data_IF_845729129829
#
_entry.id   IF_845729129829
#
_cell.length_a   1.000
_cell.length_b   1.000
_cell.length_c   1.000
_cell.angle_alpha   90.00
_cell.angle_beta   90.00
_cell.angle_gamma   90.00
#
_symmetry.space_group_name_H-M   'P 1'
#
loop_
_entity.id
_entity.type
_entity.pdbx_description
1 polymer ?
#
# COMPACT_ATOMS: atom_id res chain seq x y z
N UNK A 1 3.54 -20.18 12.16
CA UNK A 1 2.63 -20.09 11.85
C UNK A 1 1.71 -18.78 12.20
N UNK A 2 1.03 -17.99 11.20
CA UNK A 2 1.16 -16.67 11.65
C UNK A 2 -0.68 -16.49 12.46
N UNK A 3 -0.50 -15.96 14.26
CA UNK A 3 -1.41 -16.02 15.16
C UNK A 3 -1.75 -14.53 15.46
N UNK A 4 -2.77 -15.12 15.75
CA UNK A 4 -3.54 -13.34 16.27
C UNK A 4 -3.17 -13.03 17.00
N UNK A 5 -2.36 -11.66 16.92
CA UNK A 5 -1.85 -11.59 18.34
C UNK A 5 -2.47 -10.03 18.96
N UNK A 6 -2.04 -9.24 20.13
CA UNK A 6 -2.63 -8.09 20.73
C UNK A 6 -1.36 -7.28 20.27
N UNK A 7 -1.57 -6.60 19.23
CA UNK A 7 -0.74 -5.42 19.01
C UNK A 7 -0.76 -4.06 20.12
N UNK A 8 0.61 -3.47 20.46
CA UNK A 8 -0.23 -2.35 21.49
C UNK A 8 0.56 -1.34 20.25
N UNK A 9 -0.70 -0.19 20.86
CA UNK A 9 -0.59 1.23 19.91
C UNK A 9 0.56 2.02 20.60
N UNK A 10 1.67 2.54 20.19
CA UNK A 10 2.60 2.85 20.61
C UNK A 10 2.24 4.87 20.49
N UNK A 11 1.92 5.37 19.30
CA UNK A 11 1.28 5.99 19.14
C UNK A 11 0.06 6.31 17.76
N UNK A 12 -0.31 7.50 17.28
CA UNK A 12 -1.33 7.85 16.96
C UNK A 12 -1.55 9.09 16.82
N UNK A 13 -1.78 9.95 15.20
CA UNK A 13 -1.48 11.05 15.12
C UNK A 13 -2.87 11.34 14.04
N UNK A 14 -3.50 12.01 13.81
CA UNK A 14 -4.30 12.75 12.00
C UNK A 14 -2.91 13.52 11.58
N UNK A 15 -3.00 12.77 10.59
CA UNK A 15 -1.50 13.76 9.35
C UNK A 15 -2.32 14.08 8.34
N UNK A 16 -3.52 13.96 8.74
CA UNK A 16 -4.68 14.74 6.98
C UNK A 16 -5.60 14.40 7.23
N UNK A 17 -6.88 15.44 6.65
CA UNK A 17 -8.18 15.08 7.40
C UNK A 17 -8.49 13.58 6.86
N UNK A 18 -9.09 12.95 7.93
CA UNK A 18 -9.79 11.82 8.15
C UNK A 18 -8.31 10.60 7.77
N UNK A 19 -7.19 10.77 7.56
CA UNK A 19 -6.13 10.26 7.70
C UNK A 19 -5.24 10.21 8.98
N UNK A 20 -4.80 9.18 9.43
CA UNK A 20 -4.33 8.80 11.00
C UNK A 20 -2.91 7.72 10.33
N UNK A 21 -2.07 7.94 10.95
CA UNK A 21 -0.79 7.10 11.68
C UNK A 21 -0.83 6.59 12.67
N UNK A 22 -0.69 5.75 12.62
CA UNK A 22 -0.23 4.62 14.13
C UNK A 22 0.67 3.74 14.25
N UNK A 23 1.57 3.34 14.87
CA UNK A 23 2.68 2.68 15.35
C UNK A 23 2.01 1.85 16.25
N UNK A 24 2.41 0.63 15.74
CA UNK A 24 1.94 -0.47 16.65
C UNK A 24 2.82 -1.42 17.22
N UNK A 25 3.25 -1.76 18.84
CA UNK A 25 4.53 -3.05 18.56
C UNK A 25 4.05 -4.06 18.30
N UNK A 26 4.58 -5.38 17.57
CA UNK A 26 4.06 -6.39 17.21
C UNK A 26 4.88 -7.30 16.49
N UNK A 27 5.15 -8.36 16.42
CA UNK A 27 5.83 -9.11 16.44
C UNK A 27 5.86 -9.55 14.92
N UNK A 28 5.16 -9.20 13.75
CA UNK A 28 4.50 -9.25 12.61
C UNK A 28 6.05 -8.30 11.82
N UNK A 29 6.46 -7.08 12.89
CA UNK A 29 7.42 -6.24 12.03
C UNK A 29 8.73 -6.75 12.20
N UNK A 30 9.00 -8.46 12.67
CA UNK A 30 10.34 -9.06 12.22
C UNK A 30 10.49 -9.60 10.75
N UNK A 31 9.00 -9.99 10.50
CA UNK A 31 9.18 -10.71 9.53
C UNK A 31 8.29 -9.72 7.95
N UNK A 32 8.05 -8.62 8.36
CA UNK A 32 7.56 -7.60 7.28
C UNK A 32 8.01 -7.14 6.05
N UNK A 33 8.18 -6.91 4.85
CA UNK A 33 8.18 -6.38 3.78
C UNK A 33 7.38 -5.62 3.32
N UNK A 34 8.22 -4.19 2.51
CA UNK A 34 7.29 -3.69 1.71
C UNK A 34 6.74 -3.90 0.99
N UNK A 35 5.16 -3.54 1.25
CA UNK A 35 3.93 -4.10 -0.21
C UNK A 35 3.17 -4.66 0.55
N UNK A 36 3.32 -5.55 1.87
CA UNK A 36 2.91 -6.67 3.06
C UNK A 36 1.65 -5.29 3.79
N UNK A 37 0.89 -6.23 4.33
CA UNK A 37 -0.33 -5.41 5.09
C UNK A 37 -0.53 -6.19 6.37
N UNK A 38 -1.00 -6.04 6.91
CA UNK A 38 -1.58 -6.40 8.66
C UNK A 38 -3.45 -6.77 8.69
N UNK A 39 -4.34 -7.59 8.96
CA UNK A 39 -5.28 -7.64 9.22
C UNK A 39 -5.61 -7.04 10.39
N UNK A 40 -6.41 -5.82 10.99
CA UNK A 40 -6.79 -4.83 11.72
C UNK A 40 -8.21 -5.38 12.93
N UNK A 41 -8.38 -5.56 13.47
CA UNK A 41 -9.41 -6.09 14.43
C UNK A 41 -10.40 -5.21 15.27
N UNK A 42 -11.10 -5.18 15.44
CA UNK A 42 -11.80 -3.95 16.36
C UNK A 42 -12.27 -4.98 17.48
N UNK A 43 -12.38 -4.15 18.40
CA UNK A 43 -12.99 -5.22 19.42
C UNK A 43 -14.71 -4.77 19.90
N UNK A 44 -15.67 -4.66 18.85
CA UNK A 44 -16.43 -4.38 18.70
C UNK A 44 -17.04 -5.82 17.89
N UNK A 45 -18.18 -6.69 18.54
CA UNK A 45 -18.95 -7.66 18.19
C UNK A 45 -19.96 -7.14 16.61
N UNK A 46 -19.62 -6.28 16.48
CA UNK A 46 -21.24 -5.96 15.69
C UNK A 46 -19.78 -5.35 14.29
N UNK A 47 -18.66 -5.38 14.54
CA UNK A 47 -17.43 -5.22 13.03
C UNK A 47 -16.93 -6.79 13.27
N UNK A 48 -17.42 -7.30 12.52
CA UNK A 48 -16.92 -8.88 12.64
C UNK A 48 -15.43 -9.14 11.32
N UNK A 49 -15.46 -8.53 10.15
CA UNK A 49 -14.80 -8.61 9.38
C UNK A 49 -13.76 -7.86 10.02
N UNK A 50 -11.90 -7.98 9.41
CA UNK A 50 -10.89 -7.36 9.83
C UNK A 50 -10.73 -5.93 8.63
N UNK A 51 -9.91 -5.36 8.86
CA UNK A 51 -9.74 -3.89 8.19
C UNK A 51 -7.83 -4.56 7.69
N UNK A 52 -8.22 -5.04 6.36
CA UNK A 52 -6.75 -4.73 6.03
C UNK A 52 -5.96 -3.53 5.47
N UNK A 53 -4.72 -3.56 6.10
CA UNK A 53 -4.17 -2.10 6.40
C UNK A 53 -2.77 -2.42 5.95
N UNK A 54 -2.32 -1.59 4.34
CA UNK A 54 -1.05 -1.78 4.31
C UNK A 54 -0.08 -1.35 5.59
N UNK A 55 1.32 -1.64 5.19
CA UNK A 55 2.27 -1.48 6.42
C UNK A 55 3.17 -0.12 5.50
N UNK A 56 3.21 1.26 5.79
CA UNK A 56 3.58 1.91 5.61
C UNK A 56 5.32 2.21 5.86
N UNK A 57 5.34 1.52 7.20
CA UNK A 57 7.24 1.70 7.82
C UNK A 57 7.08 0.77 8.64
N UNK A 58 8.54 -0.11 8.51
CA UNK A 58 8.73 -1.01 9.53
C UNK A 58 10.09 -0.29 10.49
N UNK A 59 9.83 -0.90 11.75
CA UNK A 59 10.85 -0.67 12.69
C UNK A 59 11.60 -1.82 13.19
N UNK A 60 12.61 -2.69 12.84
CA UNK A 60 12.58 -4.02 13.52
C UNK A 60 13.30 -3.82 15.14
N UNK A 61 14.27 -3.04 14.82
CA UNK A 61 14.97 -2.44 16.48
C UNK A 61 13.99 -2.19 17.48
N UNK A 62 12.68 -1.33 17.31
CA UNK A 62 11.62 -1.42 18.18
C UNK A 62 10.49 -2.38 18.25
N UNK A 63 10.62 -3.35 17.15
CA UNK A 63 9.79 -4.44 16.95
C UNK A 63 8.15 -4.08 16.39
N UNK A 64 7.88 -2.86 15.59
CA UNK A 64 6.93 -1.80 15.51
C UNK A 64 6.86 -1.78 14.18
N UNK A 65 5.32 -1.72 13.81
CA UNK A 65 4.94 -1.40 12.27
C UNK A 65 4.07 0.11 12.10
N UNK A 66 4.26 0.87 11.22
CA UNK A 66 3.46 1.99 11.13
C UNK A 66 2.69 1.76 9.81
N UNK A 67 1.53 1.83 10.30
CA UNK A 67 0.12 1.71 9.29
C UNK A 67 -0.64 3.43 9.45
N UNK A 68 -0.83 3.91 8.12
CA UNK A 68 -1.52 4.95 7.92
C UNK A 68 -2.72 4.43 6.78
N UNK A 69 -3.70 4.74 7.70
CA UNK A 69 -5.47 4.39 7.01
C UNK A 69 -6.21 5.66 7.26
N UNK A 70 -7.35 5.33 5.92
CA UNK A 70 -8.23 6.79 5.91
C UNK A 70 -9.71 6.24 7.26
N UNK A 71 -10.32 7.09 7.88
CA UNK A 71 -11.59 6.99 8.14
C UNK A 71 -12.34 6.94 6.83
N UNK A 72 -13.45 6.17 6.92
CA UNK A 72 -14.32 5.99 5.36
C UNK A 72 -15.49 6.21 5.97
N UNK A 73 -15.95 6.57 7.32
CA UNK A 73 -17.33 7.12 7.99
C UNK A 73 -17.45 6.78 9.31
N UNK A 74 -18.39 7.27 9.97
CA UNK A 74 -18.93 7.06 11.57
C UNK A 74 -18.95 5.86 12.35
N UNK A 75 -19.35 5.19 11.12
CA UNK A 75 -19.99 3.71 11.65
C UNK A 75 -18.88 2.27 11.59
N UNK A 76 -17.44 2.72 11.23
CA UNK A 76 -16.84 2.10 10.45
C UNK A 76 -15.59 1.33 11.86
N UNK A 77 -15.17 0.22 11.34
CA UNK A 77 -13.77 -0.09 11.87
C UNK A 77 -12.65 0.81 12.32
N UNK A 78 -12.34 1.55 11.18
CA UNK A 78 -11.33 2.46 10.93
C UNK A 78 -11.57 3.64 11.87
N UNK A 79 -13.12 4.14 12.24
CA UNK A 79 -13.11 5.22 12.93
C UNK A 79 -13.20 4.67 14.35
N UNK A 80 -13.10 3.57 15.25
CA UNK A 80 -13.10 2.98 15.88
C UNK A 80 -11.36 3.07 16.29
N UNK A 81 -10.59 2.64 15.48
CA UNK A 81 -9.03 2.56 15.30
C UNK A 81 -8.58 3.77 15.45
N UNK A 82 -8.73 5.16 14.72
CA UNK A 82 -8.86 6.68 15.09
C UNK A 82 -9.14 7.30 16.55
N UNK A 83 -10.13 6.59 17.26
CA UNK A 83 -9.98 6.77 19.02
C UNK A 83 -8.90 5.98 19.78
N UNK A 84 -8.08 5.24 19.26
CA UNK A 84 -6.99 4.67 20.26
C UNK A 84 -6.07 5.30 20.70
N UNK A 85 -5.52 5.41 21.84
CA UNK A 85 -4.78 6.50 22.14
C UNK A 85 -3.47 5.39 22.68
N UNK A 86 -2.45 6.35 22.83
CA UNK A 86 -0.71 4.62 23.56
C UNK A 86 -1.26 4.02 24.37
N UNK A 87 -0.59 2.97 24.21
CA UNK A 87 -1.27 2.00 25.61
C UNK A 87 -2.09 0.93 25.05
N UNK A 88 -3.29 1.29 24.28
CA UNK A 88 -4.25 0.47 23.70
C UNK A 88 -3.67 -0.63 22.89
N UNK A 89 -4.60 -1.63 23.01
CA UNK A 89 -4.16 -3.01 22.48
C UNK A 89 -5.46 -3.41 21.15
N UNK A 90 -4.74 -3.70 19.93
CA UNK A 90 -5.74 -3.70 18.95
C UNK A 90 -5.18 -5.44 18.22
N UNK A 91 -6.22 -6.50 18.21
CA UNK A 91 -6.10 -7.56 18.10
C UNK A 91 -5.69 -7.36 16.33
N UNK A 92 -4.40 -7.91 15.77
CA UNK A 92 -4.24 -8.02 14.45
C UNK A 92 -3.26 -9.67 13.92
N UNK A 93 -3.56 -9.51 12.33
CA UNK A 93 -3.03 -10.85 12.36
C UNK A 93 -2.11 -9.96 10.69
N UNK A 94 -0.37 -10.69 10.92
CA UNK A 94 0.29 -10.22 10.02
C UNK A 94 1.76 -11.04 9.81
N UNK A 95 2.55 -10.19 9.01
CA UNK A 95 2.41 -9.49 7.99
C UNK A 95 1.83 -10.36 6.77
N UNK A 96 0.97 -10.13 6.05
CA UNK A 96 0.10 -10.95 5.22
C UNK A 96 1.01 -9.88 3.47
N UNK A 97 0.62 -11.42 3.23
CA UNK A 97 0.58 -10.88 1.13
C UNK A 97 1.61 -10.81 0.47
N UNK A 98 2.34 -10.95 -0.10
CA UNK A 98 3.76 -10.65 -0.66
C UNK A 98 3.88 -9.52 -0.76
N UNK A 99 5.41 -8.93 -0.80
CA UNK A 99 5.57 -7.74 -1.02
C UNK A 99 6.02 -7.14 -1.99
N UNK A 100 6.73 -6.32 -2.39
CA UNK A 100 7.35 -5.67 -3.90
C UNK A 100 9.01 -6.71 -4.05
N UNK A 101 9.16 -7.10 -5.20
CA UNK A 101 10.68 -7.64 -5.42
C UNK A 101 11.63 -6.50 -5.47
N UNK A 102 12.38 -6.23 -4.73
CA UNK A 102 12.91 -5.57 -4.43
C UNK A 102 14.35 -5.78 -5.27
N UNK A 103 14.59 -7.00 -5.51
CA UNK A 103 15.95 -7.15 -6.32
C UNK A 103 15.36 -7.13 -7.56
N UNK A 104 14.52 -6.65 -8.32
CA UNK A 104 14.30 -6.47 -9.37
C UNK A 104 14.30 -5.03 -10.19
N UNK A 105 14.97 -4.00 -8.95
CA UNK A 105 15.07 -2.39 -9.16
C UNK A 105 16.70 -2.30 -9.35
N UNK A 106 17.64 -3.56 -9.02
CA UNK A 106 18.70 -3.60 -9.13
C UNK A 106 19.45 -2.74 -10.68
N UNK A 107 20.43 -1.50 -10.09
CA UNK A 107 20.67 -1.20 -11.35
C UNK A 107 20.26 -0.15 -11.95
N UNK A 108 18.81 -0.21 -11.63
CA UNK A 108 17.72 0.51 -12.82
C UNK A 108 17.27 2.05 -11.95
N UNK A 109 16.30 2.64 -12.86
CA UNK A 109 15.38 3.50 -12.86
C UNK A 109 14.30 3.38 -11.98
N UNK A 110 13.81 3.54 -11.07
CA UNK A 110 12.37 3.41 -10.53
C UNK A 110 11.95 4.08 -10.44
N UNK A 111 10.15 3.86 -10.94
CA UNK A 111 8.85 4.87 -10.69
C UNK A 111 8.51 4.28 -9.65
N UNK A 112 8.27 4.82 -8.38
CA UNK A 112 7.71 4.57 -7.11
C UNK A 112 6.21 5.17 -7.33
N UNK A 113 5.15 4.69 -7.54
CA UNK A 113 3.42 5.37 -7.53
C UNK A 113 2.84 5.14 -6.51
N UNK A 114 2.53 6.57 -5.84
CA UNK A 114 1.86 6.41 -4.95
C UNK A 114 0.43 7.18 -5.27
N UNK A 115 -1.17 6.98 -5.16
CA UNK A 115 -2.28 7.52 -5.22
C UNK A 115 -3.40 7.59 -4.18
N UNK A 116 -3.58 8.75 -3.27
CA UNK A 116 -4.32 8.71 -2.24
C UNK A 116 -4.23 7.38 -0.75
N UNK A 117 -4.97 6.88 -0.46
CA UNK A 117 -4.34 6.38 0.77
C UNK A 117 -3.52 4.69 0.00
N UNK A 118 -3.14 4.68 -1.17
CA UNK A 118 -2.08 3.87 -1.44
C UNK A 118 -0.71 4.91 -2.05
N UNK A 119 -0.77 5.70 -1.56
CA UNK A 119 1.01 6.67 -0.67
C UNK A 119 0.86 5.93 0.38
N UNK A 120 1.34 5.50 1.57
CA UNK A 120 1.84 5.11 2.54
C UNK A 120 2.35 3.95 2.32
N UNK A 121 2.18 2.64 1.15
CA UNK A 121 2.62 1.22 1.38
C UNK A 121 3.94 1.56 0.62
N UNK A 122 3.93 3.01 -0.33
CA UNK A 122 5.09 3.32 -1.13
C UNK A 122 6.44 3.99 -0.69
N UNK A 123 6.13 3.98 0.86
CA UNK A 123 7.40 5.06 1.47
C UNK A 123 8.16 3.66 2.12
N UNK A 124 7.55 2.79 2.64
CA UNK A 124 8.67 1.53 3.13
C UNK A 124 9.32 0.93 2.20
N UNK A 125 8.75 0.85 0.59
CA UNK A 125 9.86 0.41 -0.39
C UNK A 125 10.74 1.60 -0.92
N UNK A 126 10.40 3.14 -1.15
CA UNK A 126 11.48 3.82 -0.91
C UNK A 126 12.69 4.03 0.30
N UNK A 127 12.20 3.84 1.04
CA UNK A 127 13.56 3.26 2.27
C UNK A 127 14.45 2.05 1.89
N UNK A 128 13.89 1.04 1.51
CA UNK A 128 14.42 -0.30 1.48
C UNK A 128 15.24 -0.29 -0.25
N UNK A 129 14.64 0.16 -0.88
CA UNK A 129 15.25 -0.15 -2.56
C UNK A 129 16.58 1.15 -2.67
N UNK A 130 17.94 -0.03 -3.68
CA UNK A 130 19.11 0.86 -3.68
C UNK A 130 18.83 0.97 -4.84
N UNK A 131 18.29 2.03 -5.50
CA UNK A 131 18.76 2.30 -6.65
C UNK A 131 17.99 3.97 -6.77
N UNK A 132 18.24 4.50 -8.16
CA UNK A 132 17.78 5.49 -8.48
C UNK A 132 16.10 5.70 -8.46
N UNK A 133 15.76 6.33 -7.38
CA UNK A 133 14.18 6.12 -7.73
C UNK A 133 13.59 7.65 -7.52
N UNK A 134 12.45 7.57 -8.63
CA UNK A 134 11.40 8.76 -8.84
C UNK A 134 10.07 8.76 -7.79
N UNK A 135 9.98 9.08 -7.01
CA UNK A 135 8.67 9.12 -6.55
C UNK A 135 8.13 9.73 -6.97
N UNK A 136 6.49 9.70 -6.97
CA UNK A 136 5.56 10.09 -7.89
C UNK A 136 4.09 9.96 -7.34
N UNK A 137 3.67 10.79 -6.58
CA UNK A 137 2.79 10.62 -5.94
C UNK A 137 1.72 11.86 -5.73
N UNK A 138 0.10 11.14 -5.72
CA UNK A 138 -0.99 11.92 -6.29
C UNK A 138 -2.19 11.87 -5.42
N UNK A 139 -2.74 13.29 -5.11
CA UNK A 139 -3.75 13.46 -3.65
C UNK A 139 -4.38 14.39 -4.38
N UNK A 140 -5.37 14.34 -3.51
CA UNK A 140 -6.91 15.33 -4.38
C UNK A 140 -6.54 17.02 -3.89
N UNK A 141 -5.51 17.19 -3.24
CA UNK A 141 -5.36 18.95 -2.86
C UNK A 141 -4.30 19.00 -2.06
N UNK A 142 -4.00 19.99 -1.07
CA UNK A 142 -2.44 20.40 -0.36
C UNK A 142 -2.66 19.65 0.50
N UNK A 143 -3.14 18.71 0.77
CA UNK A 143 -2.47 17.66 2.14
C UNK A 143 -1.89 16.21 1.74
N UNK A 144 -0.81 17.20 1.56
CA UNK A 144 0.43 16.07 0.56
C UNK A 144 0.69 15.28 2.00
N UNK A 145 -0.02 14.00 2.90
CA UNK A 145 1.12 13.47 4.14
C UNK A 145 2.33 12.61 3.50
N UNK A 146 3.25 12.86 4.47
CA UNK A 146 4.11 12.01 4.29
C UNK A 146 5.24 12.34 3.22
N UNK A 147 5.36 13.53 2.58
CA UNK A 147 6.19 14.40 1.41
C UNK A 147 7.14 14.63 1.53
N UNK A 148 7.32 15.15 3.25
CA UNK A 148 8.84 15.03 4.02
C UNK A 148 9.90 13.88 3.59
N UNK A 149 9.14 12.95 4.65
CA UNK A 149 9.95 11.43 4.45
C UNK A 149 9.98 10.84 3.27
N UNK A 150 9.87 11.21 1.97
CA UNK A 150 9.71 10.58 0.41
C UNK A 150 10.92 11.69 0.12
N UNK A 151 10.98 12.79 0.76
CA UNK A 151 12.11 13.93 -0.31
C UNK A 151 13.81 13.05 0.49
N UNK A 152 13.22 12.37 1.55
CA UNK A 152 14.43 11.93 2.47
C UNK A 152 14.88 10.90 1.50
N UNK A 153 14.15 10.13 0.53
CA UNK A 153 14.43 9.06 0.36
C UNK A 153 14.60 8.57 -1.12
N UNK A 154 14.32 9.82 -1.89
CA UNK A 154 14.83 9.73 -3.78
C UNK A 154 13.71 11.27 -4.29
N UNK A 155 13.89 11.38 -5.20
CA UNK A 155 13.41 12.80 -6.20
C UNK A 155 12.03 12.66 -6.10
N UNK A 156 11.07 13.90 -5.13
CA UNK A 156 9.56 13.73 -5.11
C UNK A 156 8.95 14.38 -6.67
N UNK A 157 8.02 13.90 -6.94
CA UNK A 157 6.77 14.73 -7.85
C UNK A 157 5.39 14.30 -7.55
N UNK A 158 5.33 15.45 -7.23
CA UNK A 158 3.76 15.47 -6.37
C UNK A 158 2.49 16.02 -7.66
N UNK A 159 1.68 15.65 -8.04
CA UNK A 159 0.84 15.26 -8.49
C UNK A 159 -1.33 15.62 -7.46
N UNK A 160 -1.63 17.00 -7.68
CA UNK A 160 -3.19 17.28 -6.98
C UNK A 160 -3.86 17.68 -8.39
N UNK A 161 -5.26 17.22 -7.78
CA UNK A 161 -6.50 17.19 -8.61
C UNK A 161 -6.84 18.52 -8.71
N UNK A 162 -6.66 19.05 -8.08
CA UNK A 162 -7.26 20.74 -8.21
C UNK A 162 -6.05 21.40 -8.38
N UNK A 163 -4.93 20.84 -8.89
CA UNK A 163 -3.08 21.85 -8.89
C UNK A 163 -2.74 22.88 -7.78
N UNK A 164 -3.24 22.70 -6.56
CA UNK A 164 -2.63 23.12 -5.27
C UNK A 164 -1.51 23.17 -5.11
N UNK A 165 -0.79 22.21 -5.36
CA UNK A 165 0.38 22.01 -5.31
C UNK A 165 1.09 20.93 -6.47
N UNK A 166 2.42 21.17 -6.90
CA UNK A 166 3.16 20.59 -7.90
C UNK A 166 2.22 20.58 -9.08
N UNK A 167 2.22 18.61 -9.97
CA UNK A 167 1.69 19.08 -11.44
C UNK A 167 0.19 19.39 -11.24
N UNK A 168 -1.02 19.80 -11.68
CA UNK A 168 -2.28 19.53 -11.76
C UNK A 168 -2.42 18.37 -12.76
N UNK A 169 -3.22 17.52 -12.05
CA UNK A 169 -3.96 16.49 -12.68
C UNK A 169 -3.43 14.89 -11.73
N UNK A 170 -3.48 14.02 -12.44
CA UNK A 170 -2.79 12.86 -11.74
C UNK A 170 -1.36 12.54 -12.22
N UNK A 171 -1.23 11.00 -11.85
CA UNK A 171 0.60 10.81 -11.38
C UNK A 171 1.13 10.65 -13.17
N UNK A 172 0.05 10.60 -13.74
CA UNK A 172 0.61 10.61 -15.43
C UNK A 172 0.75 11.84 -15.52
N UNK A 173 0.19 13.09 -15.61
CA UNK A 173 0.33 14.42 -16.19
C UNK A 173 1.92 14.34 -15.28
N UNK A 174 1.87 14.07 -13.87
CA UNK A 174 3.38 14.36 -13.67
C UNK A 174 4.41 14.12 -14.42
N UNK A 175 4.36 12.51 -14.45
CA UNK A 175 5.26 12.05 -15.94
C UNK A 175 5.69 12.66 -16.97
N UNK A 176 4.79 12.98 -17.70
CA UNK A 176 4.78 14.10 -18.77
C UNK A 176 5.27 15.45 -18.67
N UNK A 177 4.81 15.82 -17.65
CA UNK A 177 4.96 17.41 -17.64
C UNK A 177 6.75 17.48 -16.90
N UNK A 178 7.23 16.94 -16.26
CA UNK A 178 8.87 16.39 -15.91
C UNK A 178 9.70 15.40 -16.89
N UNK A 179 9.01 15.31 -17.70
CA UNK A 179 9.73 14.32 -19.08
C UNK A 179 10.78 13.44 -17.87
N UNK A 180 9.34 12.79 -17.15
CA UNK A 180 10.33 11.36 -16.53
C UNK A 180 10.49 10.31 -17.25
N UNK A 181 11.94 9.01 -17.10
CA UNK A 181 11.47 7.92 -17.39
C UNK A 181 11.72 7.18 -16.47
N UNK A 182 11.51 5.53 -16.96
CA UNK A 182 11.87 4.70 -15.79
C UNK A 182 11.98 3.25 -16.39
N UNK A 183 13.07 2.31 -15.93
CA UNK A 183 12.94 0.71 -16.34
C UNK A 183 12.31 0.13 -15.72
N UNK A 184 11.61 0.06 -14.81
CA UNK A 184 10.41 -0.27 -13.65
C UNK A 184 9.54 0.29 -12.80
N UNK A 185 8.30 0.24 -12.40
CA UNK A 185 7.77 0.97 -12.11
C UNK A 185 7.13 0.03 -10.54
N UNK A 186 7.16 0.48 -9.58
CA UNK A 186 5.64 0.03 -8.67
C UNK A 186 4.85 1.18 -7.98
N UNK A 187 3.83 0.38 -8.27
CA UNK A 187 2.53 1.62 -7.85
C UNK A 187 1.67 0.85 -6.94
N UNK A 188 1.09 1.91 -6.18
CA UNK A 188 -0.06 1.49 -5.31
C UNK A 188 -1.04 2.54 -5.29
N UNK A 189 -2.55 2.05 -5.76
CA UNK A 189 -3.50 3.54 -5.62
C UNK A 189 -5.08 3.15 -6.33
N UNK A 190 -5.87 3.94 -6.77
CA UNK A 190 -6.82 3.39 -7.22
C UNK A 190 -7.08 2.80 -7.95
N UNK A 191 -8.24 1.81 -8.33
CA UNK A 191 -8.07 0.80 -9.91
C UNK A 191 -7.73 1.92 -10.84
N UNK A 192 -8.83 2.84 -11.20
CA UNK A 192 -8.05 3.91 -12.28
C UNK A 192 -6.84 4.22 -12.75
N UNK A 193 -5.95 4.58 -11.63
CA UNK A 193 -4.87 5.08 -11.66
C UNK A 193 -3.96 3.86 -12.12
N UNK A 194 -3.77 2.57 -11.33
CA UNK A 194 -3.28 1.67 -11.29
C UNK A 194 -3.77 1.02 -13.02
N UNK A 195 -4.56 1.12 -13.98
CA UNK A 195 -4.96 0.35 -15.20
C UNK A 195 -3.94 1.47 -16.09
N UNK A 196 -4.04 2.83 -15.82
CA UNK A 196 -3.09 4.03 -16.74
C UNK A 196 -1.87 3.95 -16.50
N UNK A 197 -1.15 3.48 -14.99
CA UNK A 197 -0.01 3.06 -15.23
C UNK A 197 0.71 1.71 -15.76
N UNK A 198 0.05 0.79 -16.05
CA UNK A 198 -0.36 -0.48 -16.37
C UNK A 198 -0.61 -0.14 -17.86
N UNK A 199 -1.06 0.47 -18.79
CA UNK A 199 -0.89 0.80 -19.89
C UNK A 199 0.01 1.37 -20.19
N UNK A 200 0.63 2.69 -19.91
CA UNK A 200 1.53 3.33 -19.93
C UNK A 200 3.05 2.10 -19.78
N UNK A 201 3.26 1.47 -18.79
CA UNK A 201 4.44 0.21 -18.54
C UNK A 201 4.32 -0.69 -19.73
N UNK A 202 2.97 -1.00 -20.17
CA UNK A 202 2.56 -2.05 -21.67
C UNK A 202 3.37 -1.36 -22.89
N UNK A 203 2.73 0.03 -22.96
CA UNK A 203 3.57 0.79 -24.51
C UNK A 203 4.95 1.30 -24.47
N UNK A 204 5.35 1.50 -23.00
CA UNK A 204 7.22 1.61 -23.35
C UNK A 204 7.75 0.39 -22.81
N UNK A 205 7.24 -0.87 -22.59
CA UNK A 205 7.97 -2.07 -22.63
C UNK A 205 8.30 -2.29 -21.20
N UNK A 206 8.34 -1.34 -20.15
CA UNK A 206 8.39 -1.08 -18.30
C UNK A 206 8.08 -2.19 -17.56
N UNK A 207 8.56 -3.39 -16.90
CA UNK A 207 8.29 -4.43 -16.08
C UNK A 207 7.77 -3.26 -14.77
N UNK A 208 6.32 -3.51 -14.38
CA UNK A 208 5.55 -3.05 -13.27
C UNK A 208 5.02 -3.81 -12.50
N UNK A 209 5.40 -3.42 -11.61
CA UNK A 209 4.52 -3.73 -10.01
C UNK A 209 3.62 -3.42 -9.44
N UNK A 210 2.18 -3.80 -9.40
CA UNK A 210 0.80 -3.07 -8.91
C UNK A 210 0.88 -4.05 -7.54
N UNK A 211 0.17 -2.83 -6.65
CA UNK A 211 -0.61 -3.50 -5.13
C UNK A 211 -2.36 -3.16 -5.67
N UNK A 212 -2.72 -4.68 -5.21
CA UNK A 212 -3.99 -4.41 -5.65
C UNK A 212 -5.06 -4.16 -4.30
N UNK A 213 -5.90 -3.47 -4.35
CA UNK A 213 -6.79 -3.59 -3.28
C UNK A 213 -7.94 -4.02 -3.39
N UNK A 214 -8.78 -5.42 -2.13
CA UNK A 214 -9.84 -5.22 -2.14
C UNK A 214 -10.70 -5.70 -0.98
N UNK A 215 -11.73 -6.17 -0.38
CA UNK A 215 -12.44 -6.69 0.42
C UNK A 215 -11.85 -7.99 0.86
N UNK A 216 -11.62 -8.05 2.04
CA UNK A 216 -11.27 -8.83 2.64
C UNK A 216 -11.69 -9.44 4.19
N UNK A 217 -12.23 -11.08 3.94
CA UNK A 217 -12.71 -11.35 4.85
C UNK A 217 -11.70 -11.96 5.92
N UNK A 218 -11.17 -13.16 5.05
CA UNK A 218 -10.26 -13.94 6.69
C UNK A 218 -8.66 -12.94 5.82
N UNK A 219 -8.33 -12.45 5.12
CA UNK A 219 -6.92 -12.48 4.62
C UNK A 219 -5.59 -13.33 4.57
N UNK A 220 -6.15 -14.82 4.69
CA UNK A 220 -5.14 -15.87 4.47
C UNK A 220 -5.74 -16.70 3.68
N UNK A 221 -6.35 -16.17 2.76
CA UNK A 221 -6.38 -17.09 1.25
C UNK A 221 -7.47 -18.05 1.46
N UNK A 222 -8.61 -18.44 2.27
CA UNK A 222 -9.06 -19.27 2.66
C UNK A 222 -10.44 -19.68 2.12
N UNK A 223 -11.12 -18.02 1.83
CA UNK A 223 -12.64 -17.96 1.87
C UNK A 223 -12.69 -17.30 0.55
N UNK A 224 -11.83 -17.01 0.14
CA UNK A 224 -11.69 -16.62 -1.46
C UNK A 224 -12.36 -15.64 -1.91
N UNK A 225 -12.66 -14.28 -1.27
CA UNK A 225 -13.51 -13.19 -0.77
C UNK A 225 -12.85 -12.25 -1.34
N UNK A 226 -11.55 -11.89 -1.83
CA UNK A 226 -10.75 -10.97 -2.58
C UNK A 226 -10.28 -11.83 -3.96
N UNK A 227 -10.49 -12.42 -4.63
CA UNK A 227 -10.36 -12.28 -5.94
C UNK A 227 -10.30 -11.39 -7.04
N UNK A 228 -8.70 -11.59 -7.51
CA UNK A 228 -8.77 -10.79 -8.90
C UNK A 228 -8.95 -11.92 -10.21
N UNK A 229 -9.12 -11.41 -11.30
CA UNK A 229 -8.77 -12.10 -12.50
C UNK A 229 -7.61 -12.33 -12.86
N UNK A 230 -6.78 -12.98 -13.77
CA UNK A 230 -6.07 -13.36 -14.33
C UNK A 230 -6.37 -13.78 -15.22
N UNK A 231 -4.90 -13.19 -16.23
CA UNK A 231 -4.73 -13.90 -17.77
C UNK A 231 -4.85 -15.82 -17.95
N UNK A 232 -3.87 -16.02 -16.93
CA UNK A 232 -3.42 -17.26 -16.31
C UNK A 232 -4.28 -17.98 -15.40
N UNK A 233 -4.63 -19.42 -15.82
CA UNK A 233 -5.13 -20.24 -14.61
C UNK A 233 -4.60 -20.61 -13.93
N UNK A 234 -4.71 -20.37 -12.57
CA UNK A 234 -4.72 -21.16 -11.31
C UNK A 234 -4.37 -22.63 -11.95
N UNK A 235 -3.27 -23.40 -11.44
CA UNK A 235 -2.97 -24.57 -11.30
C UNK A 235 -3.90 -25.42 -10.54
N UNK A 236 -4.33 -24.88 -9.21
CA UNK A 236 -4.55 -25.43 -8.43
C UNK A 236 -6.20 -25.84 -8.23
N UNK A 237 -7.15 -24.19 -8.68
CA UNK A 237 -7.97 -24.34 -8.94
C UNK A 237 -8.84 -24.12 -9.90
N UNK A 238 -7.68 -24.43 -11.31
CA UNK A 238 -8.35 -24.25 -12.93
C UNK A 238 -9.48 -23.07 -12.99
N UNK A 239 -9.23 -22.04 -11.93
CA UNK A 239 -9.50 -20.86 -12.66
C UNK A 239 -9.14 -20.26 -13.13
N UNK A 240 -9.43 -18.58 -13.48
CA UNK A 240 -8.62 -17.41 -13.75
C UNK A 240 -8.47 -16.76 -12.70
N UNK A 241 -8.65 -16.71 -11.89
CA UNK A 241 -8.55 -15.97 -10.58
C UNK A 241 -6.83 -16.40 -9.82
N UNK A 242 -6.57 -15.36 -8.60
CA UNK A 242 -5.61 -14.80 -7.71
C UNK A 242 -6.53 -14.37 -6.24
N UNK A 243 -5.86 -14.58 -5.40
CA UNK A 243 -6.40 -14.09 -3.98
C UNK A 243 -5.51 -12.59 -3.76
N UNK A 244 -5.78 -11.41 -3.34
CA UNK A 244 -5.32 -10.56 -3.20
C UNK A 244 -4.50 -10.64 -2.05
N UNK A 245 -4.89 -11.36 -0.99
CA UNK A 245 -4.82 -11.84 0.08
C UNK A 245 -3.59 -13.11 0.54
N UNK A 246 -3.77 -13.58 -0.03
CA UNK A 246 -2.30 -14.44 -0.36
C UNK A 246 -1.10 -14.82 -1.30
N UNK A 247 -2.10 -14.39 -2.94
CA UNK A 247 -1.51 -15.03 -3.83
C UNK A 247 -0.72 -13.33 -4.40
N UNK A 248 -1.26 -12.24 -3.31
CA UNK A 248 -0.70 -10.66 -3.77
C UNK A 248 -0.77 -10.08 -2.38
N UNK A 249 -0.47 -8.81 -1.98
CA UNK A 249 -1.41 -7.97 -3.02
C UNK A 249 -0.20 -7.50 -4.01
N UNK A 250 0.64 -7.47 -3.88
CA UNK A 250 1.45 -7.51 -5.05
C UNK A 250 1.07 -8.53 -6.69
N UNK A 251 1.67 -7.90 -7.65
CA UNK A 251 1.99 -8.47 -8.56
C UNK A 251 2.08 -7.82 -10.14
N UNK A 252 2.62 -8.88 -10.72
CA UNK A 252 3.56 -8.17 -12.29
C UNK A 252 2.23 -7.70 -12.97
N UNK A 253 1.86 -6.91 -12.93
CA UNK A 253 0.65 -5.99 -13.71
C UNK A 253 -0.24 -6.65 -15.23
N UNK A 254 1.15 -7.30 -16.33
CA UNK A 254 0.38 -8.23 -17.23
C UNK A 254 -0.30 -9.51 -16.54
N UNK A 255 -0.06 -10.20 -15.51
CA UNK A 255 -0.41 -11.39 -15.01
C UNK A 255 -2.25 -11.05 -14.65
N UNK A 256 -2.34 -10.00 -14.24
CA UNK A 256 -3.62 -9.44 -13.57
C UNK A 256 -4.82 -8.48 -14.25
N UNK A 257 -5.80 -9.08 -14.56
CA UNK A 257 -6.92 -7.64 -15.54
C UNK A 257 -7.59 -6.89 -14.10
N UNK A 258 -7.12 -5.91 -14.35
CA UNK A 258 -7.59 -4.28 -13.78
C UNK A 258 -8.62 -3.06 -14.99
#
# INVERSE_FOLDING_TARGET
MREKELAKVLSQECIATDIFSMWLETKAAQEARPGQFISMYTNDGSKLLPRPISICEIDKEKGALRVVYRVTGENTGTKQFSQCVAGDTIPVIGPLGNGFPLEKAEGKIAFLMGGGIGVPPILELAKQLDCKKQIIVGYRDANTFLKEQFEENGSVYIATDDGSIGTKGNVMNAIEANGLKADIIYACGPTPMLRAIKNYAEANNIECYISLEERMACGIGACLACTCKTKEKDHHTNVHNKRICKDGPVFLSTEVEI
#
